data_IF_109963699652
#
_entry.id   IF_109963699652
#
_cell.length_a   1.000
_cell.length_b   1.000
_cell.length_c   1.000
_cell.angle_alpha   90.00
_cell.angle_beta   90.00
_cell.angle_gamma   90.00
#
_symmetry.space_group_name_H-M   'P 1'
#
loop_
_entity.id
_entity.type
_entity.pdbx_description
1 polymer ?
#
# COMPACT_ATOMS: atom_id res chain seq x y z
N UNK A 1 -28.89 18.55 -1.68
CA UNK A 1 -29.26 17.81 -3.01
C UNK A 1 -28.26 16.28 -2.25
N UNK A 2 -29.19 14.97 -3.20
CA UNK A 2 -28.04 13.72 -2.86
C UNK A 2 -27.44 13.44 -4.32
N UNK A 3 -26.26 13.42 -4.48
CA UNK A 3 -25.22 13.44 -5.15
C UNK A 3 -25.30 12.01 -5.67
N UNK A 4 -25.42 11.83 -7.13
CA UNK A 4 -25.98 10.50 -7.73
C UNK A 4 -24.21 9.68 -7.27
N UNK A 5 -24.18 8.46 -7.30
CA UNK A 5 -23.15 7.68 -6.77
C UNK A 5 -22.33 7.38 -7.94
N UNK A 6 -20.97 7.84 -7.99
CA UNK A 6 -19.95 7.26 -8.52
C UNK A 6 -19.12 6.60 -8.15
N UNK A 7 -18.32 5.97 -8.87
CA UNK A 7 -16.99 5.50 -8.58
C UNK A 7 -15.46 6.09 -9.15
N UNK A 8 -15.19 6.77 -7.65
CA UNK A 8 -14.33 7.69 -8.37
C UNK A 8 -12.41 7.25 -8.69
N UNK A 9 -11.49 7.63 -9.54
CA UNK A 9 -10.22 6.19 -9.71
C UNK A 9 -9.46 7.25 -8.18
N UNK A 10 -8.96 7.30 -7.32
CA UNK A 10 -8.04 7.19 -6.07
C UNK A 10 -6.63 6.63 -6.29
N UNK A 11 -5.75 6.86 -6.59
CA UNK A 11 -4.25 6.06 -6.87
C UNK A 11 -4.57 5.19 -8.03
N UNK A 12 -4.05 4.11 -7.37
CA UNK A 12 -4.72 2.64 -8.86
C UNK A 12 -5.50 1.57 -8.11
N UNK A 13 -6.69 2.31 -7.60
CA UNK A 13 -7.89 1.79 -7.36
C UNK A 13 -9.24 2.72 -7.22
N UNK A 14 -10.41 2.47 -6.91
CA UNK A 14 -11.79 2.78 -7.03
C UNK A 14 -12.00 3.24 -5.56
N UNK A 15 -12.93 4.08 -5.48
CA UNK A 15 -13.87 4.56 -4.28
C UNK A 15 -15.16 5.20 -4.54
N UNK A 16 -15.68 4.36 -4.21
CA UNK A 16 -17.47 5.45 -3.80
C UNK A 16 -17.67 6.66 -3.39
N UNK A 17 -18.13 7.28 -4.52
CA UNK A 17 -18.64 8.88 -3.75
C UNK A 17 -20.22 9.12 -4.18
N UNK A 18 -20.68 9.20 -2.87
CA UNK A 18 -20.44 9.02 -1.87
C UNK A 18 -20.62 7.67 -1.32
N UNK A 19 -19.85 7.50 -0.34
CA UNK A 19 -20.16 5.87 0.41
C UNK A 19 -18.75 5.37 1.04
N UNK A 20 -17.47 5.60 0.57
CA UNK A 20 -16.54 5.42 0.83
C UNK A 20 -15.58 4.07 0.66
N UNK A 21 -16.50 3.19 0.47
CA UNK A 21 -16.52 1.73 -0.45
C UNK A 21 -15.44 2.19 -1.61
N UNK A 22 -14.37 1.24 -1.05
CA UNK A 22 -13.28 0.83 -2.37
C UNK A 22 -13.34 -0.62 -3.11
N UNK A 23 -13.43 -0.20 -4.15
CA UNK A 23 -12.75 -1.03 -5.13
C UNK A 23 -11.77 -1.64 -5.88
N UNK A 24 -11.32 -2.61 -6.32
CA UNK A 24 -9.58 -3.21 -7.22
C UNK A 24 -9.36 -2.13 -7.88
N UNK A 25 -8.58 -2.80 -8.97
CA UNK A 25 -7.63 -1.65 -9.56
C UNK A 25 -8.32 -0.80 -10.95
N UNK A 26 -8.12 1.04 -10.65
CA UNK A 26 -9.11 1.70 -11.76
C UNK A 26 -8.57 1.44 -13.38
N UNK A 27 -9.44 0.10 -13.25
CA UNK A 27 -8.81 -0.46 -15.05
C UNK A 27 -10.60 -0.54 -15.58
N UNK A 28 -10.41 -0.74 -16.84
CA UNK A 28 -11.87 -1.50 -17.77
C UNK A 28 -12.03 -2.34 -17.44
N UNK A 29 -10.96 -3.57 -17.30
CA UNK A 29 -11.10 -4.88 -17.28
C UNK A 29 -11.44 -5.58 -15.31
N UNK A 30 -11.76 -4.33 -14.67
CA UNK A 30 -12.47 -4.51 -12.79
C UNK A 30 -13.45 -3.34 -12.52
N UNK A 31 -14.86 -3.63 -13.64
CA UNK A 31 -16.10 -2.81 -12.96
C UNK A 31 -16.18 -3.22 -11.78
N UNK A 32 -17.06 -1.94 -11.44
CA UNK A 32 -17.45 -2.14 -10.22
C UNK A 32 -18.42 -3.05 -9.37
N UNK A 33 -18.93 -3.83 -8.73
CA UNK A 33 -19.94 -4.95 -8.70
C UNK A 33 -21.18 -4.07 -9.03
N UNK A 34 -22.29 -4.73 -9.40
CA UNK A 34 -23.73 -4.49 -9.67
C UNK A 34 -23.69 -3.99 -11.48
N UNK A 35 -24.99 -3.78 -12.11
CA UNK A 35 -25.12 -4.03 -13.12
C UNK A 35 -25.54 -2.41 -13.60
N UNK A 36 -24.85 -1.59 -15.04
CA UNK A 36 -25.56 -0.19 -15.14
C UNK A 36 -24.68 0.77 -15.03
N UNK A 37 -23.12 0.14 -14.74
CA UNK A 37 -22.22 1.09 -14.51
C UNK A 37 -21.32 1.33 -15.72
N UNK A 38 -21.36 2.30 -16.43
CA UNK A 38 -20.68 2.61 -17.29
C UNK A 38 -18.79 3.95 -17.17
N UNK A 39 -18.29 3.14 -18.23
CA UNK A 39 -16.88 4.03 -17.43
C UNK A 39 -16.53 5.42 -18.22
N UNK A 40 -16.18 6.29 -16.85
CA UNK A 40 -15.94 7.48 -17.48
C UNK A 40 -14.25 7.64 -17.46
N UNK A 41 -14.21 8.55 -18.96
CA UNK A 41 -12.58 8.04 -19.20
C UNK A 41 -12.21 9.70 -19.24
N UNK A 42 -10.98 9.86 -19.30
CA UNK A 42 -10.62 11.50 -19.74
C UNK A 42 -9.22 11.48 -20.42
N UNK A 43 -8.57 12.08 -21.73
CA UNK A 43 -7.58 11.37 -22.02
C UNK A 43 -7.35 9.88 -22.31
N UNK A 44 -8.04 9.33 -22.30
CA UNK A 44 -7.86 7.46 -22.52
C UNK A 44 -7.55 6.75 -21.55
N UNK A 45 -7.70 7.46 -19.93
CA UNK A 45 -7.52 6.94 -19.00
C UNK A 45 -9.00 7.19 -18.21
N UNK A 46 -8.79 5.75 -17.63
CA UNK A 46 -9.99 5.28 -16.76
C UNK A 46 -9.93 6.25 -15.56
N UNK A 47 -11.22 7.51 -15.39
CA UNK A 47 -11.08 8.37 -14.35
C UNK A 47 -12.41 7.95 -12.90
N UNK A 48 -13.24 6.92 -13.71
CA UNK A 48 -14.39 6.98 -12.71
C UNK A 48 -15.06 6.06 -13.70
N UNK A 49 -16.55 5.44 -12.49
CA UNK A 49 -17.51 4.82 -12.91
C UNK A 49 -18.50 5.78 -12.74
N UNK A 50 -19.67 5.90 -13.60
CA UNK A 50 -20.99 6.13 -13.31
C UNK A 50 -22.77 5.63 -14.01
N UNK A 51 -23.56 5.51 -13.10
CA UNK A 51 -24.93 5.30 -13.93
C UNK A 51 -25.48 6.34 -15.01
N UNK A 52 -25.45 5.28 -16.12
CA UNK A 52 -26.08 6.39 -17.33
C UNK A 52 -25.03 7.05 -18.58
N UNK A 53 -25.64 7.08 -19.61
CA UNK A 53 -24.50 7.82 -20.52
C UNK A 53 -23.07 8.78 -20.03
N UNK A 54 -21.70 8.40 -19.81
CA UNK A 54 -20.78 9.67 -19.29
C UNK A 54 -20.53 10.59 -20.03
N UNK A 55 -21.00 11.61 -19.58
CA UNK A 55 -20.65 13.11 -20.37
C UNK A 55 -19.34 13.48 -19.57
N UNK A 56 -18.68 14.34 -20.71
CA UNK A 56 -17.19 15.05 -20.28
C UNK A 56 -17.38 15.75 -18.48
N UNK A 57 -18.37 16.53 -18.22
CA UNK A 57 -18.61 16.92 -17.04
C UNK A 57 -18.11 15.87 -15.95
N UNK A 58 -19.10 14.58 -16.22
CA UNK A 58 -19.23 13.61 -14.93
C UNK A 58 -17.82 13.13 -15.17
N UNK A 59 -16.88 13.01 -15.72
CA UNK A 59 -15.65 12.52 -15.63
C UNK A 59 -14.73 13.21 -15.26
N UNK A 60 -15.16 14.68 -15.32
CA UNK A 60 -13.91 15.84 -14.55
C UNK A 60 -14.53 15.57 -13.06
N UNK A 61 -15.37 15.61 -13.00
CA UNK A 61 -16.18 15.96 -11.58
C UNK A 61 -15.23 14.47 -10.98
N UNK A 62 -15.48 13.12 -11.94
CA UNK A 62 -14.74 11.68 -11.00
C UNK A 62 -13.53 12.35 -10.92
N UNK A 63 -12.44 12.88 -11.50
CA UNK A 63 -11.40 12.93 -11.49
C UNK A 63 -10.78 13.70 -10.28
N UNK A 64 -11.74 15.03 -10.59
CA UNK A 64 -11.64 16.07 -9.07
C UNK A 64 -11.87 15.26 -7.71
N UNK A 65 -13.04 14.75 -8.08
CA UNK A 65 -12.96 14.01 -6.67
C UNK A 65 -12.12 12.95 -6.11
N UNK A 66 -11.92 12.29 -7.17
CA UNK A 66 -10.38 11.00 -7.17
C UNK A 66 -9.14 11.65 -6.53
N UNK A 67 -8.75 12.90 -7.38
CA UNK A 67 -7.62 13.65 -6.77
C UNK A 67 -7.56 14.34 -4.86
N UNK A 68 -8.87 15.06 -4.70
CA UNK A 68 -8.95 15.08 -3.19
C UNK A 68 -9.00 14.15 -2.72
N UNK A 69 -9.88 13.14 -2.94
CA UNK A 69 -10.23 11.71 -2.03
C UNK A 69 -8.24 11.05 -1.71
N UNK A 70 -7.70 11.18 -2.52
CA UNK A 70 -6.31 10.88 -2.87
C UNK A 70 -5.18 11.93 -1.60
N UNK A 71 -5.80 12.95 -1.91
CA UNK A 71 -4.84 13.89 -0.83
C UNK A 71 -5.40 13.71 0.59
N UNK A 72 -7.01 13.52 0.58
CA UNK A 72 -7.51 12.99 2.05
C UNK A 72 -7.06 11.51 2.53
N UNK A 73 -6.98 11.06 1.66
CA UNK A 73 -6.61 9.42 2.23
C UNK A 73 -4.43 9.42 2.21
N UNK A 74 -3.80 10.26 2.10
CA UNK A 74 -2.60 10.49 2.37
C UNK A 74 -2.20 11.02 3.84
N UNK A 75 -3.29 12.31 3.99
CA UNK A 75 -3.36 12.54 5.15
C UNK A 75 -3.41 11.94 6.07
N UNK A 76 -4.42 11.12 5.64
CA UNK A 76 -5.50 10.15 6.98
C UNK A 76 -4.35 9.51 7.54
N UNK A 77 -3.71 8.78 6.14
CA UNK A 77 -2.26 7.46 6.60
C UNK A 77 -1.22 8.12 7.22
N UNK A 78 -0.65 9.14 6.58
CA UNK A 78 0.16 9.97 7.45
C UNK A 78 -0.01 10.47 8.69
N UNK A 79 -1.32 11.15 9.02
CA UNK A 79 -1.86 10.81 10.72
C UNK A 79 -1.70 9.70 11.76
N UNK A 80 -2.27 8.46 10.91
CA UNK A 80 -2.31 7.69 11.37
C UNK A 80 -0.82 6.73 11.74
N UNK A 81 -0.06 6.90 10.58
CA UNK A 81 1.08 5.86 11.15
C UNK A 81 2.30 7.25 11.99
N UNK A 82 2.21 8.56 12.02
CA UNK A 82 2.53 9.44 12.96
C UNK A 82 2.08 8.77 14.17
N UNK A 83 0.69 8.78 15.05
CA UNK A 83 0.05 7.98 15.78
C UNK A 83 0.94 7.27 16.06
N UNK A 84 1.20 6.35 15.65
CA UNK A 84 1.93 4.59 16.15
C UNK A 84 3.55 5.22 16.19
N UNK A 85 3.90 5.75 15.32
CA UNK A 85 5.25 5.84 15.81
C UNK A 85 5.72 6.93 17.33
N UNK A 86 5.22 7.78 17.54
CA UNK A 86 4.58 8.60 18.68
C UNK A 86 4.03 7.18 20.11
N UNK A 87 3.30 6.53 19.71
CA UNK A 87 3.15 5.52 20.83
C UNK A 87 4.16 4.65 20.71
N UNK A 88 5.12 3.83 19.61
CA UNK A 88 6.27 3.55 19.72
C UNK A 88 7.28 4.52 20.38
N UNK A 89 7.51 5.29 20.53
CA UNK A 89 8.07 6.69 21.36
C UNK A 89 8.30 6.03 22.83
N UNK A 90 7.08 6.61 23.45
CA UNK A 90 6.27 6.52 24.55
C UNK A 90 6.80 4.98 25.27
N UNK A 91 6.70 4.15 24.55
CA UNK A 91 7.06 2.63 24.60
C UNK A 91 8.45 2.63 25.02
N UNK A 92 9.25 2.87 23.93
CA UNK A 92 10.57 3.12 24.18
C UNK A 92 10.87 3.67 25.80
N UNK A 93 10.93 5.13 25.77
CA UNK A 93 10.90 5.66 26.81
C UNK A 93 10.42 4.98 27.99
N UNK A 94 9.20 4.33 28.23
CA UNK A 94 8.82 3.41 29.23
C UNK A 94 9.75 2.62 29.61
N UNK A 95 9.99 1.36 28.59
CA UNK A 95 11.19 0.66 28.86
C UNK A 95 12.81 1.48 29.04
N UNK A 96 12.93 2.35 28.62
CA UNK A 96 14.84 2.79 29.10
C UNK A 96 14.39 2.99 30.93
N UNK A 97 13.07 3.86 31.04
CA UNK A 97 12.71 4.00 32.47
C UNK A 97 12.81 2.22 33.28
N UNK A 98 11.99 1.89 32.83
CA UNK A 98 12.54 0.31 33.35
C UNK A 98 14.00 -0.48 33.83
N UNK A 99 14.68 -0.10 32.63
CA UNK A 99 16.27 -0.56 32.27
C UNK A 99 16.77 0.33 33.42
N UNK A 100 16.33 1.34 33.55
CA UNK A 100 17.43 2.50 34.41
C UNK A 100 17.02 2.08 35.83
N UNK A 101 15.92 1.71 36.00
CA UNK A 101 15.51 1.16 37.73
C UNK A 101 15.26 -0.35 37.97
N UNK A 102 16.19 -1.30 37.67
CA UNK A 102 16.93 -2.38 38.47
C UNK A 102 16.58 -3.64 37.53
N UNK A 103 16.71 -3.49 36.03
CA UNK A 103 16.37 -4.15 35.05
C UNK A 103 17.56 -4.59 34.28
N UNK A 104 19.32 -4.43 34.27
CA UNK A 104 19.99 -3.82 33.03
C UNK A 104 19.78 -5.17 32.28
N UNK A 105 19.21 -6.35 32.57
CA UNK A 105 19.12 -7.39 31.71
C UNK A 105 17.83 -6.83 29.86
N UNK A 106 17.42 -5.84 30.43
CA UNK A 106 16.46 -5.24 29.39
C UNK A 106 17.60 -4.24 28.28
N UNK A 107 18.67 -4.40 28.89
CA UNK A 107 19.42 -3.50 27.77
C UNK A 107 19.25 -3.84 26.40
N UNK A 108 19.23 -4.87 25.74
CA UNK A 108 19.88 -5.82 24.59
C UNK A 108 18.03 -5.83 24.10
N UNK A 109 16.73 -5.99 24.97
CA UNK A 109 15.67 -5.59 24.31
C UNK A 109 15.37 -3.85 24.06
N UNK A 110 15.75 -3.38 24.53
CA UNK A 110 15.80 -1.63 24.43
C UNK A 110 16.64 -1.06 23.40
N UNK A 111 17.68 -1.70 23.51
CA UNK A 111 18.72 -1.48 21.64
C UNK A 111 18.05 -1.88 20.92
N UNK A 112 17.64 -3.10 20.75
CA UNK A 112 16.63 -3.49 19.56
C UNK A 112 15.36 -2.87 19.08
N UNK A 113 14.42 -2.40 19.54
CA UNK A 113 13.69 -1.45 20.00
C UNK A 113 13.82 -0.04 19.66
N UNK A 114 15.12 -0.08 20.01
CA UNK A 114 15.59 1.46 19.61
C UNK A 114 15.83 1.88 17.78
N UNK A 115 16.72 0.41 17.37
CA UNK A 115 17.02 -0.06 16.02
C UNK A 115 15.67 0.44 14.88
N UNK A 116 14.64 -0.76 15.52
CA UNK A 116 13.49 -0.92 14.80
C UNK A 116 12.89 0.74 15.15
N UNK A 117 12.85 1.36 15.83
CA UNK A 117 12.57 2.50 15.77
C UNK A 117 12.56 3.37 15.22
N UNK A 118 14.35 3.55 15.20
CA UNK A 118 15.08 4.02 13.61
C UNK A 118 14.52 3.43 12.27
N UNK A 119 14.57 2.42 12.05
CA UNK A 119 14.04 1.72 10.91
C UNK A 119 12.81 2.49 10.48
N UNK A 120 11.97 2.72 11.18
CA UNK A 120 10.25 2.89 11.01
C UNK A 120 10.35 4.60 10.72
N UNK A 121 10.94 5.15 11.28
CA UNK A 121 11.15 6.57 11.38
C UNK A 121 11.74 7.33 10.08
N UNK A 122 12.90 6.50 9.55
CA UNK A 122 13.29 6.82 8.11
C UNK A 122 12.57 6.43 7.05
N UNK A 123 11.99 5.09 7.08
CA UNK A 123 10.73 4.58 6.24
C UNK A 123 9.63 5.33 5.89
N UNK A 124 9.02 5.94 7.11
CA UNK A 124 8.04 7.01 7.09
C UNK A 124 8.56 8.09 7.15
N UNK A 125 9.49 9.22 6.77
CA UNK A 125 10.35 10.36 6.43
C UNK A 125 10.45 9.74 4.43
N UNK A 126 10.96 8.68 4.07
CA UNK A 126 11.09 8.77 2.72
C UNK A 126 9.29 8.19 2.51
N UNK A 127 8.47 8.05 2.97
CA UNK A 127 7.29 7.64 2.48
C UNK A 127 6.31 8.97 2.44
N UNK A 128 6.61 10.16 3.54
CA UNK A 128 6.35 11.31 3.33
C UNK A 128 6.44 12.24 2.29
N UNK A 129 7.44 11.93 1.86
CA UNK A 129 8.05 12.54 0.80
C UNK A 129 7.41 12.03 -0.55
N UNK A 130 7.82 13.16 -1.74
CA UNK A 130 7.14 12.94 -2.94
C UNK A 130 7.97 12.11 -3.91
N UNK A 131 7.73 10.91 -4.47
CA UNK A 131 8.76 10.59 -5.42
C UNK A 131 9.66 11.09 -6.33
N UNK A 132 10.72 11.59 -6.18
CA UNK A 132 11.72 12.37 -7.09
C UNK A 132 11.52 11.17 -8.64
N UNK A 133 11.42 10.47 -8.09
CA UNK A 133 11.97 9.54 -9.51
C UNK A 133 10.55 8.94 -10.25
N UNK A 134 10.64 9.64 -11.95
CA UNK A 134 9.03 8.76 -12.03
C UNK A 134 8.77 7.56 -12.81
N UNK A 135 7.61 6.92 -12.61
CA UNK A 135 7.18 5.65 -12.95
C UNK A 135 8.33 4.71 -14.07
N UNK A 136 8.51 3.95 -13.65
CA UNK A 136 9.46 3.08 -15.07
C UNK A 136 9.26 1.45 -15.07
N UNK A 137 9.67 1.37 -16.25
CA UNK A 137 9.53 -0.27 -16.35
C UNK A 137 11.22 -0.97 -15.30
N UNK A 138 10.48 -1.74 -14.36
CA UNK A 138 11.41 -1.98 -13.43
C UNK A 138 11.19 -3.70 -12.95
N UNK A 139 12.41 -4.43 -13.57
CA UNK A 139 12.04 -5.83 -13.34
C UNK A 139 12.01 -6.39 -11.96
N UNK A 140 11.03 -7.24 -11.45
CA UNK A 140 10.17 -7.39 -10.39
C UNK A 140 10.56 -8.21 -9.94
N UNK A 141 11.26 -9.29 -10.16
CA UNK A 141 12.22 -10.24 -9.62
C UNK A 141 13.51 -9.54 -8.70
N UNK A 142 13.99 -8.36 -9.48
CA UNK A 142 14.87 -8.09 -8.82
C UNK A 142 14.99 -7.28 -7.59
N UNK A 143 13.37 -6.70 -7.71
CA UNK A 143 13.15 -6.14 -6.54
C UNK A 143 13.06 -7.34 -5.87
N UNK A 144 12.38 -8.29 -5.69
CA UNK A 144 11.60 -9.10 -5.27
C UNK A 144 12.69 -9.88 -4.19
N UNK A 145 14.31 -10.07 -5.22
CA UNK A 145 14.99 -11.13 -4.51
C UNK A 145 16.04 -9.84 -3.74
N UNK A 146 15.87 -8.47 -3.67
CA UNK A 146 16.54 -7.70 -2.63
C UNK A 146 15.54 -7.24 -1.66
N UNK A 147 14.39 -7.77 -1.77
CA UNK A 147 12.99 -6.38 -0.74
C UNK A 147 13.19 -7.96 -0.02
N UNK A 148 12.55 -8.96 -0.12
CA UNK A 148 12.14 -10.23 0.23
C UNK A 148 13.09 -11.44 0.61
N UNK A 149 13.84 -11.51 1.17
CA UNK A 149 15.48 -12.05 1.21
C UNK A 149 14.80 -13.43 1.93
N UNK A 150 14.81 -14.23 1.97
CA UNK A 150 13.86 -16.21 2.52
C UNK A 150 12.86 -16.02 1.96
N UNK A 151 11.59 -15.38 1.21
CA UNK A 151 10.68 -15.95 0.80
C UNK A 151 10.60 -16.90 -0.34
N UNK A 152 9.63 -17.55 -0.79
CA UNK A 152 9.29 -18.24 -1.65
C UNK A 152 8.99 -17.52 -2.77
N UNK A 153 9.27 -17.56 -4.22
CA UNK A 153 8.77 -16.81 -4.76
C UNK A 153 8.50 -17.35 -6.11
N UNK A 154 7.15 -17.35 -6.44
CA UNK A 154 6.40 -17.76 -7.89
C UNK A 154 5.88 -16.61 -8.55
N UNK A 155 6.94 -16.02 -9.00
CA UNK A 155 6.76 -14.73 -10.03
C UNK A 155 7.99 -15.02 -11.22
N UNK A 156 7.53 -14.83 -12.65
CA UNK A 156 8.16 -14.66 -13.69
C UNK A 156 9.32 -14.18 -13.27
N UNK A 157 10.25 -14.50 -13.88
CA UNK A 157 11.55 -13.86 -13.14
C UNK A 157 11.69 -12.39 -14.63
N UNK A 158 11.02 -12.51 -15.56
CA UNK A 158 11.37 -11.22 -16.18
C UNK A 158 9.92 -10.83 -16.38
N UNK A 159 8.99 -10.50 -15.55
CA UNK A 159 7.72 -9.67 -14.41
C UNK A 159 8.42 -8.34 -14.45
N UNK A 160 7.68 -7.60 -15.42
CA UNK A 160 7.90 -6.26 -15.43
C UNK A 160 6.07 -5.24 -14.36
N UNK A 161 7.05 -4.57 -13.44
CA UNK A 161 6.12 -3.56 -12.99
C UNK A 161 6.32 -1.62 -13.36
N UNK A 162 5.97 -1.43 -13.65
CA UNK A 162 5.91 0.65 -13.59
C UNK A 162 5.23 1.16 -12.38
N UNK A 163 7.00 1.81 -11.86
CA UNK A 163 6.53 2.08 -10.46
C UNK A 163 8.14 3.04 -10.62
N UNK A 164 7.97 3.83 -9.61
CA UNK A 164 9.58 4.36 -9.06
C UNK A 164 9.86 3.52 -8.23
N UNK A 165 11.18 2.90 -8.85
CA UNK A 165 12.06 1.51 -8.06
C UNK A 165 12.32 1.53 -6.63
N UNK A 166 12.85 2.75 -6.16
CA UNK A 166 13.07 3.33 -4.61
C UNK A 166 11.87 2.76 -3.92
N UNK A 167 10.53 3.74 -4.39
CA UNK A 167 9.04 3.40 -3.52
C UNK A 167 8.89 1.68 -3.45
N UNK A 168 8.92 1.04 -4.78
CA UNK A 168 8.36 -0.43 -5.37
C UNK A 168 9.25 -1.32 -4.26
N UNK A 169 10.51 -0.90 -4.19
CA UNK A 169 11.18 -1.79 -3.38
C UNK A 169 11.03 -1.60 -1.46
N UNK A 170 10.73 -0.47 -1.01
CA UNK A 170 9.98 -0.31 0.07
C UNK A 170 8.65 -0.80 0.52
N UNK A 171 7.96 -0.66 -0.80
CA UNK A 171 6.42 -1.48 -0.47
C UNK A 171 6.43 -2.94 -0.45
N UNK A 172 7.85 -3.37 -0.94
CA UNK A 172 7.62 -5.23 -1.01
C UNK A 172 8.32 -5.04 0.61
N UNK A 173 9.50 -4.02 0.54
CA UNK A 173 9.93 -4.97 1.89
C UNK A 173 8.94 -4.47 2.93
N UNK A 174 8.11 -3.37 3.65
CA UNK A 174 7.33 -3.79 4.53
C UNK A 174 6.27 -4.32 4.44
N UNK A 175 5.69 -4.79 3.06
CA UNK A 175 4.79 -5.55 2.71
C UNK A 175 5.11 -7.15 3.35
N UNK A 176 6.29 -7.37 2.88
CA UNK A 176 6.85 -9.20 2.97
C UNK A 176 7.62 -9.26 4.75
N UNK A 177 7.61 -7.45 5.34
CA UNK A 177 7.54 -8.11 7.41
C UNK A 177 6.79 -7.93 7.45
N UNK A 178 5.06 -7.48 7.22
CA UNK A 178 4.52 -7.25 7.58
C UNK A 178 3.43 -8.44 8.04
N UNK A 179 3.69 -9.37 6.40
CA UNK A 179 3.42 -10.57 6.12
C UNK A 179 4.56 -11.88 6.87
N UNK A 180 5.35 -11.74 8.19
CA UNK A 180 5.89 -12.10 9.22
C UNK A 180 7.86 -12.75 8.33
N UNK A 181 7.85 -12.07 7.08
CA UNK A 181 9.36 -11.90 6.62
C UNK A 181 9.77 -13.46 6.48
N UNK A 182 10.96 -13.64 6.51
CA UNK A 182 11.36 -14.85 6.15
C UNK A 182 9.96 -16.12 6.11
N UNK A 183 10.54 -17.49 5.30
CA UNK A 183 8.95 -18.18 5.14
C UNK A 183 7.72 -17.48 4.93
N UNK A 184 7.73 -16.22 4.49
CA UNK A 184 6.42 -15.96 3.59
C UNK A 184 6.27 -16.18 1.96
N UNK A 185 5.19 -16.65 1.58
CA UNK A 185 5.28 -17.17 0.07
C UNK A 185 4.81 -15.31 -0.88
N UNK A 186 5.44 -15.18 -1.94
CA UNK A 186 4.82 -14.46 -3.03
C UNK A 186 5.08 -14.69 -4.36
N UNK A 187 3.62 -15.02 -4.71
CA UNK A 187 3.05 -15.55 -5.94
C UNK A 187 2.30 -14.35 -6.41
N UNK A 188 3.22 -14.23 -8.08
CA UNK A 188 2.63 -13.35 -8.92
C UNK A 188 1.26 -13.90 -10.47
N UNK A 189 0.80 -12.91 -10.52
CA UNK A 189 -0.11 -13.26 -11.74
C UNK A 189 -0.28 -12.01 -12.67
N UNK A 190 -0.05 -12.10 -14.08
CA UNK A 190 -0.62 -11.15 -14.98
C UNK A 190 -1.95 -11.19 -15.07
N UNK A 191 -2.58 -9.92 -15.51
CA UNK A 191 -3.65 -9.62 -15.23
C UNK A 191 -4.02 -8.39 -15.87
N UNK A 192 -4.75 -8.36 -17.31
CA UNK A 192 -4.70 -6.86 -18.19
C UNK A 192 -3.41 -6.64 -17.89
N UNK A 193 -3.42 -5.37 -17.34
CA UNK A 193 -2.73 -4.28 -17.42
C UNK A 193 -1.97 -4.02 -16.07
N UNK A 194 -2.21 -5.44 -15.17
CA UNK A 194 -1.77 -5.67 -13.70
C UNK A 194 -1.10 -6.53 -13.35
N UNK A 195 0.20 -6.80 -12.72
CA UNK A 195 0.45 -7.73 -11.83
C UNK A 195 -0.32 -7.82 -10.43
N UNK A 196 -1.12 -8.99 -10.65
CA UNK A 196 -1.51 -9.42 -8.97
C UNK A 196 -0.65 -9.95 -8.41
N UNK A 197 0.08 -9.33 -7.44
CA UNK A 197 1.06 -10.05 -6.45
C UNK A 197 0.21 -10.27 -5.33
N UNK A 198 0.12 -11.81 -4.62
CA UNK A 198 -0.27 -11.93 -3.35
C UNK A 198 0.96 -12.60 -2.46
N UNK A 199 0.86 -12.34 -1.11
CA UNK A 199 1.94 -12.33 -0.27
C UNK A 199 1.04 -13.30 0.71
N UNK A 200 1.49 -14.50 1.17
CA UNK A 200 0.93 -15.03 2.67
C UNK A 200 2.03 -15.08 3.35
N UNK A 201 1.60 -15.04 4.03
CA UNK A 201 1.96 -14.91 5.63
C UNK A 201 2.55 -15.96 6.09
N UNK A 202 4.15 -16.15 6.40
CA UNK A 202 4.79 -17.76 7.44
C UNK A 202 3.55 -18.46 8.06
N UNK A 203 3.45 -20.05 7.83
CA UNK A 203 2.49 -20.72 8.70
C UNK A 203 2.95 -20.33 10.58
N UNK A 204 4.12 -20.15 11.03
CA UNK A 204 4.87 -19.61 11.72
C UNK A 204 4.99 -18.29 12.24
N UNK A 205 4.34 -17.33 11.58
CA UNK A 205 4.52 -15.86 11.86
C UNK A 205 4.36 -15.24 12.88
N UNK A 206 5.77 -14.69 13.30
CA UNK A 206 5.42 -13.92 14.62
C UNK A 206 4.80 -12.41 14.99
N UNK A 207 3.56 -12.61 16.16
CA UNK A 207 3.37 -10.77 15.62
C UNK A 207 4.49 -10.11 15.58
N UNK A 208 4.56 -8.82 15.09
CA UNK A 208 5.79 -7.93 15.49
C UNK A 208 5.91 -7.49 16.86
N UNK A 209 6.75 -6.88 17.53
CA UNK A 209 6.67 -6.94 18.83
C UNK A 209 6.28 -5.84 19.04
N UNK A 210 5.65 -4.81 18.11
CA UNK A 210 5.07 -3.47 18.39
C UNK A 210 3.84 -2.83 17.30
N UNK A 211 3.34 -2.08 17.58
CA UNK A 211 2.39 -1.39 16.40
C UNK A 211 3.11 -1.66 15.04
N UNK A 212 2.40 -2.05 14.78
CA UNK A 212 3.39 -2.07 13.08
C UNK A 212 2.78 -1.01 12.05
N UNK A 213 3.59 -0.26 11.79
CA UNK A 213 3.74 0.50 10.43
C UNK A 213 2.72 0.25 9.70
N UNK A 214 2.84 -1.96 9.50
CA UNK A 214 1.95 -3.04 8.90
C UNK A 214 1.32 -2.27 7.44
N UNK A 215 0.00 -2.83 7.48
CA UNK A 215 -0.89 -2.44 6.43
C UNK A 215 -0.83 -0.45 5.94
N UNK A 216 -1.32 0.58 6.81
CA UNK A 216 -0.91 1.65 6.64
C UNK A 216 0.00 2.43 5.60
N UNK A 217 1.30 1.95 6.24
CA UNK A 217 2.71 2.43 5.35
C UNK A 217 2.45 1.60 3.65
N UNK A 218 2.27 0.20 3.37
CA UNK A 218 2.26 -0.45 2.23
C UNK A 218 1.22 0.46 1.63
N UNK A 219 -0.23 0.60 2.12
CA UNK A 219 -1.04 1.11 1.40
C UNK A 219 -0.40 2.75 1.05
N UNK A 220 0.14 3.16 1.56
CA UNK A 220 0.47 5.01 1.64
C UNK A 220 1.78 4.38 0.28
N UNK A 221 2.71 3.26 0.08
CA UNK A 221 3.41 3.21 -1.17
C UNK A 221 2.72 2.78 -2.16
N UNK A 222 1.59 1.35 -1.82
CA UNK A 222 0.84 0.97 -3.05
C UNK A 222 0.39 1.86 -3.68
N UNK A 223 -0.67 2.29 -3.08
CA UNK A 223 -2.05 3.10 -4.04
C UNK A 223 -1.62 4.60 -3.98
N UNK A 224 -0.37 5.15 -3.12
CA UNK A 224 -0.24 6.68 -3.59
C UNK A 224 0.81 6.76 -4.56
N UNK A 225 1.81 5.94 -3.77
CA UNK A 225 2.90 6.51 -4.47
C UNK A 225 3.92 5.12 -5.74
N UNK A 226 2.75 4.11 -5.82
CA UNK A 226 3.35 3.15 -7.37
C UNK A 226 2.20 3.18 -7.98
N UNK A 227 0.95 4.17 -7.78
CA UNK A 227 -0.19 4.14 -8.54
C UNK A 227 -0.93 2.37 -8.80
N UNK A 228 -0.76 1.82 -7.47
CA UNK A 228 -1.21 0.46 -7.58
C UNK A 228 -2.57 0.13 -6.57
N UNK A 229 -3.33 -0.70 -6.04
CA UNK A 229 -3.73 -1.21 -5.17
C UNK A 229 -3.34 -2.22 -4.00
N UNK A 230 -3.84 -1.31 -3.12
CA UNK A 230 -3.84 -2.88 -1.96
C UNK A 230 -5.04 -3.18 -1.10
N UNK A 231 -4.85 -4.50 -1.30
CA UNK A 231 -5.93 -5.57 -0.87
C UNK A 231 -5.53 -6.31 0.34
N UNK A 232 -6.23 -5.77 1.50
CA UNK A 232 -5.84 -6.37 2.72
C UNK A 232 -7.08 -7.05 3.53
N UNK A 233 -8.28 -7.39 3.05
CA UNK A 233 -8.99 -7.54 3.73
C UNK A 233 -9.48 -9.00 4.43
N UNK A 234 -8.21 -9.86 3.82
CA UNK A 234 -8.02 -11.05 4.31
C UNK A 234 -7.11 -11.46 5.61
N UNK A 235 -6.97 -11.62 6.67
CA UNK A 235 -6.18 -11.65 7.75
C UNK A 235 -5.03 -12.64 7.08
N UNK A 236 -3.53 -12.48 7.27
CA UNK A 236 -2.91 -13.25 6.58
C UNK A 236 -1.97 -13.34 5.58
N UNK A 237 -2.96 -12.30 4.55
CA UNK A 237 -2.80 -12.33 2.80
C UNK A 237 -2.81 -10.99 3.00
N UNK A 238 -2.09 -10.29 1.76
CA UNK A 238 -1.66 -9.25 1.39
C UNK A 238 -1.86 -9.42 -0.40
N UNK A 239 -2.84 -8.45 -1.09
CA UNK A 239 -2.70 -8.77 -2.61
C UNK A 239 -2.23 -7.03 -2.99
N UNK A 240 -1.33 -6.89 -3.84
CA UNK A 240 -0.91 -5.90 -4.09
C UNK A 240 -1.07 -6.04 -5.57
N UNK A 241 -2.06 -4.95 -6.65
CA UNK A 241 -2.31 -4.97 -7.85
C UNK A 241 -1.11 -4.10 -8.06
N UNK A 242 -0.10 -4.29 -9.20
CA UNK A 242 1.02 -3.34 -9.59
C UNK A 242 0.31 -3.12 -10.89
N UNK A 243 1.03 -1.73 -11.37
CA UNK A 243 0.82 -1.66 -13.20
C UNK A 243 1.94 -2.30 -13.96
N UNK A 244 1.87 -3.19 -14.94
CA UNK A 244 2.29 -4.13 -15.78
C UNK A 244 3.52 -2.59 -16.84
N UNK A 245 2.48 -1.56 -17.17
CA UNK A 245 2.71 -1.10 -18.48
C UNK A 245 2.45 0.56 -17.87
#
# INVERSE_FOLDING_TARGET
MSRTPLWARVGGGLELVPGGDRHGPADLDFPPSGEGWEPLQLGGQLVGWAHGSGGRALARQAEEDGARLATERRAHLLGRLGHKMRSAVLSLQESARQAAFGRPELLEQLYEQAQELGRRAAALEAAALDPKDPARGVVFGAILNSACAGAVLEVPADAVVKAPEPVLLEAMARAFEWMGGPGSRIAGEHRGNWWRIEITAAPDARPLAAPELGEPLVQLLVDIHCGGWLDASEPGRAVLWLPAR
#
